data_IF_108467631645
#
_entry.id   IF_108467631645
#
_cell.length_a   1.000
_cell.length_b   1.000
_cell.length_c   1.000
_cell.angle_alpha   90.00
_cell.angle_beta   90.00
_cell.angle_gamma   90.00
#
_symmetry.space_group_name_H-M   'P 1'
#
loop_
_entity.id
_entity.type
_entity.pdbx_description
1 polymer ?
#
# COMPACT_ATOMS: atom_id res chain seq x y z
N UNK A 1 -14.52 2.93 14.97
CA UNK A 1 -13.62 3.96 15.33
C UNK A 1 -12.07 3.84 14.23
N UNK A 2 -11.52 2.81 14.19
CA UNK A 2 -10.54 2.47 13.27
C UNK A 2 -11.15 2.08 11.90
N UNK A 3 -11.66 0.90 12.39
CA UNK A 3 -12.60 0.46 10.89
C UNK A 3 -12.75 1.44 9.46
N UNK A 4 -13.55 2.53 10.41
CA UNK A 4 -13.89 3.24 9.52
C UNK A 4 -12.66 4.40 9.04
N UNK A 5 -11.95 4.91 9.84
CA UNK A 5 -10.77 5.55 9.10
C UNK A 5 -9.79 5.18 8.03
N UNK A 6 -9.72 3.66 8.39
CA UNK A 6 -9.06 2.37 7.85
C UNK A 6 -9.18 2.40 6.24
N UNK A 7 -10.35 2.27 6.65
CA UNK A 7 -11.52 2.03 5.11
C UNK A 7 -11.26 3.30 4.01
N UNK A 8 -11.56 4.70 4.89
CA UNK A 8 -11.44 5.65 4.37
C UNK A 8 -10.02 5.77 2.91
N UNK A 9 -9.05 5.31 4.43
CA UNK A 9 -7.48 5.42 3.29
C UNK A 9 -7.57 4.66 2.43
N UNK A 10 -7.99 3.04 2.63
CA UNK A 10 -8.04 2.12 1.78
C UNK A 10 -8.81 2.35 0.40
N UNK A 11 -9.59 3.39 0.45
CA UNK A 11 -10.60 4.18 -0.71
C UNK A 11 -9.96 5.10 -1.48
N UNK A 12 -9.04 5.62 -1.26
CA UNK A 12 -8.34 7.05 -1.20
C UNK A 12 -6.88 5.93 -2.09
N UNK A 13 -6.01 4.74 -1.36
CA UNK A 13 -5.46 4.34 -2.01
C UNK A 13 -6.12 3.52 -3.33
N UNK A 14 -6.89 2.79 -2.98
CA UNK A 14 -7.55 2.32 -4.20
C UNK A 14 -7.53 3.36 -5.48
N UNK A 15 -8.20 4.64 -5.32
CA UNK A 15 -8.23 5.30 -6.58
C UNK A 15 -6.87 6.29 -6.72
N UNK A 16 -5.99 6.10 -6.08
CA UNK A 16 -4.67 6.63 -6.55
C UNK A 16 -3.98 5.60 -7.19
N UNK A 17 -4.00 4.52 -7.15
CA UNK A 17 -3.25 2.89 -7.68
C UNK A 17 -3.88 3.26 -8.82
N UNK A 18 -5.54 2.89 -8.55
CA UNK A 18 -5.92 2.60 -10.02
C UNK A 18 -5.41 4.06 -11.30
N UNK A 19 -5.52 5.15 -11.24
CA UNK A 19 -5.06 6.41 -11.94
C UNK A 19 -3.20 5.79 -12.35
N UNK A 20 -2.66 5.26 -11.50
CA UNK A 20 -1.36 5.04 -11.42
C UNK A 20 -1.27 3.72 -12.60
N UNK A 21 -2.18 3.10 -12.31
CA UNK A 21 -2.35 1.54 -13.40
C UNK A 21 -2.97 2.34 -15.07
N UNK A 22 -3.33 3.65 -15.36
CA UNK A 22 -3.78 4.08 -15.92
C UNK A 22 -2.70 4.91 -17.12
N UNK A 23 -1.67 5.26 -16.42
CA UNK A 23 -0.65 5.81 -16.95
C UNK A 23 0.48 4.76 -17.03
N UNK A 24 0.22 4.05 -16.66
CA UNK A 24 1.55 2.26 -17.09
C UNK A 24 1.29 1.28 -17.72
N UNK A 25 0.08 1.44 -18.54
CA UNK A 25 -0.64 0.56 -19.79
C UNK A 25 0.47 0.37 -20.77
N UNK A 26 1.36 0.89 -21.00
CA UNK A 26 2.37 0.80 -22.12
C UNK A 26 3.72 1.46 -22.50
N UNK A 27 4.87 1.46 -22.54
CA UNK A 27 5.77 1.53 -22.79
C UNK A 27 5.99 2.75 -23.14
N UNK A 28 4.85 3.19 -24.14
CA UNK A 28 5.10 4.35 -25.07
C UNK A 28 4.15 5.81 -24.26
N UNK A 29 3.29 5.17 -23.22
CA UNK A 29 2.67 6.29 -22.47
C UNK A 29 3.78 6.78 -21.44
N UNK A 30 4.45 6.13 -20.57
CA UNK A 30 5.53 6.16 -19.30
C UNK A 30 6.66 6.68 -19.88
N UNK A 31 6.94 6.46 -21.13
CA UNK A 31 7.98 7.25 -21.78
C UNK A 31 7.45 9.26 -21.76
N UNK A 32 6.54 9.32 -22.45
CA UNK A 32 5.86 10.78 -22.72
C UNK A 32 5.45 11.30 -21.28
N UNK A 33 4.75 10.43 -19.93
CA UNK A 33 4.69 11.09 -19.16
C UNK A 33 5.54 10.80 -17.83
N UNK A 34 6.92 10.75 -17.73
CA UNK A 34 7.71 9.92 -16.76
C UNK A 34 7.65 10.73 -15.33
N UNK A 35 8.04 11.76 -16.13
CA UNK A 35 8.18 12.99 -14.55
C UNK A 35 7.06 13.54 -13.97
N UNK A 36 5.67 13.17 -14.89
CA UNK A 36 4.23 12.77 -14.11
C UNK A 36 3.95 11.84 -13.08
N UNK A 37 4.26 10.73 -13.67
CA UNK A 37 3.96 9.30 -13.30
C UNK A 37 5.10 9.08 -12.15
N UNK A 38 6.45 9.84 -12.05
CA UNK A 38 7.06 9.88 -11.06
C UNK A 38 6.77 10.87 -9.81
N UNK A 39 5.97 12.12 -10.21
CA UNK A 39 5.68 12.85 -8.94
C UNK A 39 4.02 12.35 -8.52
N UNK A 40 3.28 11.38 -9.52
CA UNK A 40 2.22 10.07 -9.01
C UNK A 40 2.44 9.48 -8.12
N UNK A 41 3.21 8.94 -7.81
CA UNK A 41 4.11 7.95 -7.13
C UNK A 41 4.50 8.67 -6.12
N UNK A 42 5.23 9.38 -5.99
CA UNK A 42 5.31 10.55 -5.03
C UNK A 42 4.52 11.01 -4.15
N UNK A 43 3.05 11.29 -4.77
CA UNK A 43 1.87 11.47 -3.90
C UNK A 43 1.50 10.24 -3.32
N UNK A 44 0.60 9.16 -3.88
CA UNK A 44 0.68 8.15 -3.50
C UNK A 44 1.61 7.71 -2.44
N UNK A 45 3.30 7.79 -2.43
CA UNK A 45 3.86 7.36 -1.31
C UNK A 45 3.51 7.53 0.22
N UNK A 46 3.12 9.16 0.35
CA UNK A 46 2.40 10.12 1.02
C UNK A 46 1.40 9.07 1.77
N UNK A 47 0.34 9.01 0.73
CA UNK A 47 -0.57 8.29 0.89
C UNK A 47 -0.60 6.93 1.93
N UNK A 48 0.18 5.71 1.22
CA UNK A 48 0.35 4.44 2.04
C UNK A 48 1.41 5.07 3.47
N UNK A 49 2.40 6.02 3.51
CA UNK A 49 2.91 6.21 4.80
C UNK A 49 2.13 6.26 5.67
N UNK A 50 1.25 7.40 5.36
CA UNK A 50 -0.02 8.15 6.40
C UNK A 50 -0.88 6.66 6.60
N UNK A 51 -1.14 5.56 5.75
CA UNK A 51 -1.83 4.64 6.19
C UNK A 51 -1.26 3.74 7.37
N UNK A 52 0.30 3.56 6.83
CA UNK A 52 1.14 2.78 7.42
C UNK A 52 1.53 3.26 8.76
N UNK A 53 1.03 4.62 9.07
CA UNK A 53 1.51 5.12 10.27
C UNK A 53 0.56 4.87 11.25
N UNK A 54 -0.64 4.95 10.85
CA UNK A 54 -2.13 4.89 11.07
C UNK A 54 -2.21 3.67 11.69
N UNK A 55 -1.95 2.52 10.96
CA UNK A 55 -1.82 0.95 11.50
C UNK A 55 -0.75 0.78 12.70
N UNK A 56 -0.06 1.25 12.83
CA UNK A 56 1.66 0.96 13.56
C UNK A 56 1.22 2.14 14.62
N UNK A 57 0.68 2.93 14.88
CA UNK A 57 0.31 3.47 16.23
C UNK A 57 -1.17 3.61 16.24
N UNK A 58 -1.81 2.84 16.26
CA UNK A 58 -3.43 2.85 16.44
C UNK A 58 -4.05 1.04 16.40
N UNK A 59 -4.57 0.96 14.83
CA UNK A 59 -4.56 -0.21 14.60
C UNK A 59 -4.02 -1.29 15.65
N UNK A 60 -2.71 -1.63 15.01
CA UNK A 60 -2.11 -2.76 15.27
C UNK A 60 -2.17 -3.05 17.34
N UNK A 61 -2.02 -1.63 17.88
CA UNK A 61 -1.39 -1.90 19.42
C UNK A 61 -2.73 -2.48 20.08
N UNK A 62 -3.84 -1.63 19.19
CA UNK A 62 -5.58 -1.83 19.90
C UNK A 62 -5.85 -3.31 19.55
N UNK A 63 -5.45 -4.04 18.51
CA UNK A 63 -6.11 -5.75 18.69
C UNK A 63 -4.76 -6.49 19.60
N UNK A 64 -3.67 -5.66 19.42
CA UNK A 64 -2.85 -6.50 20.23
C UNK A 64 -3.41 -6.33 22.12
N UNK A 65 -4.66 -5.72 22.31
CA UNK A 65 -4.45 -5.55 23.72
C UNK A 65 -5.95 -6.25 23.88
N UNK A 66 -6.35 -6.75 22.67
CA UNK A 66 -7.63 -7.98 22.90
C UNK A 66 -7.50 -9.29 23.75
N UNK A 67 -8.28 -9.71 24.90
CA UNK A 67 -8.99 -10.30 25.92
C UNK A 67 -8.39 -11.78 24.91
N UNK A 68 -9.26 -12.11 23.61
CA UNK A 68 -8.94 -13.17 22.42
C UNK A 68 -7.40 -13.41 22.02
N UNK A 69 -7.16 -14.69 22.72
CA UNK A 69 -5.68 -14.94 22.16
C UNK A 69 -5.64 -14.95 20.63
N UNK A 70 -6.44 -15.52 19.75
CA UNK A 70 -6.80 -15.49 17.97
C UNK A 70 -6.57 -14.22 17.81
N UNK A 71 -7.32 -13.27 18.44
CA UNK A 71 -6.96 -11.90 17.60
C UNK A 71 -5.86 -11.53 17.93
N UNK A 72 -5.32 -11.67 18.83
CA UNK A 72 -3.70 -11.52 19.14
C UNK A 72 -2.68 -11.36 18.09
N UNK A 73 -2.88 -13.22 17.55
CA UNK A 73 -2.07 -13.92 17.18
C UNK A 73 -2.16 -13.08 15.31
N UNK A 74 -3.30 -12.98 15.46
CA UNK A 74 -3.84 -12.86 13.70
C UNK A 74 -3.43 -10.92 13.61
N UNK A 75 -3.26 -10.46 14.23
CA UNK A 75 -2.73 -8.80 14.45
C UNK A 75 -1.25 -8.72 14.21
N UNK A 76 -0.77 -9.96 14.93
CA UNK A 76 0.79 -10.14 14.89
C UNK A 76 1.16 -10.15 13.71
N UNK A 77 0.92 -11.78 12.77
CA UNK A 77 0.81 -11.84 11.66
C UNK A 77 0.52 -10.71 10.54
N UNK A 78 -0.18 -10.26 10.68
CA UNK A 78 -1.20 -8.96 10.03
C UNK A 78 -0.06 -8.16 9.81
N UNK A 79 0.38 -7.17 10.83
CA UNK A 79 1.47 -6.76 11.38
C UNK A 79 2.87 -6.86 10.63
N UNK A 80 3.58 -8.23 11.01
CA UNK A 80 4.53 -8.43 10.46
C UNK A 80 4.50 -8.85 8.76
N UNK A 81 3.96 -9.58 7.93
CA UNK A 81 3.31 -8.95 7.14
C UNK A 81 3.20 -7.69 6.06
N UNK A 82 2.67 -6.62 6.93
CA UNK A 82 2.47 -5.18 5.80
C UNK A 82 3.92 -5.03 6.33
N UNK A 83 5.22 -4.99 7.06
CA UNK A 83 6.38 -5.04 6.68
C UNK A 83 6.64 -5.33 5.91
N UNK A 84 6.66 -6.99 5.50
CA UNK A 84 7.42 -6.55 4.11
C UNK A 84 6.88 -6.00 3.00
N UNK A 85 5.84 -5.69 2.94
CA UNK A 85 5.26 -4.52 1.63
C UNK A 85 5.70 -3.64 1.78
N UNK A 86 5.76 -2.89 2.83
CA UNK A 86 6.22 -1.19 3.39
C UNK A 86 7.90 -1.49 2.93
N UNK A 87 8.38 -2.43 2.93
CA UNK A 87 9.65 -2.55 2.50
C UNK A 87 9.92 -2.63 1.12
N UNK A 88 8.93 -3.23 0.57
CA UNK A 88 9.12 -3.63 -1.12
C UNK A 88 8.46 -2.39 -1.76
N UNK A 89 7.71 -1.37 -0.97
CA UNK A 89 7.32 -0.25 -1.81
C UNK A 89 8.17 1.08 -1.39
N UNK A 90 9.28 0.89 0.01
CA UNK A 90 10.21 1.50 -0.27
C UNK A 90 11.40 1.64 -1.18
N UNK A 91 11.81 0.40 -1.41
CA UNK A 91 12.92 0.14 -2.82
C UNK A 91 12.31 0.38 -4.02
N UNK A 92 10.95 0.26 -4.03
CA UNK A 92 10.62 0.77 -5.39
C UNK A 92 10.30 2.06 -5.57
N UNK A 93 9.56 3.08 -4.77
CA UNK A 93 9.91 4.77 -4.69
C UNK A 93 11.24 4.74 -4.73
N UNK A 94 12.14 4.26 -4.12
CA UNK A 94 13.44 4.61 -3.69
C UNK A 94 14.37 4.76 -5.22
N UNK A 95 14.19 3.48 -5.98
CA UNK A 95 14.20 2.89 -7.02
C UNK A 95 13.82 3.88 -8.37
N UNK A 96 12.30 4.68 -8.30
CA UNK A 96 12.11 5.42 -9.33
C UNK A 96 12.19 6.97 -8.89
N UNK A 97 11.81 7.19 -7.67
CA UNK A 97 11.35 8.74 -7.11
C UNK A 97 12.72 9.50 -7.17
N UNK A 98 14.11 8.92 -6.42
CA UNK A 98 15.20 9.08 -6.34
C UNK A 98 15.79 9.12 -7.88
N UNK A 99 15.79 7.79 -8.74
CA UNK A 99 16.23 8.74 -9.91
C UNK A 99 14.84 8.47 -10.63
N UNK A 100 14.49 9.17 -11.16
CA UNK A 100 13.37 9.36 -12.47
C UNK A 100 13.27 9.13 -13.84
N UNK A 101 15.18 9.04 -14.11
CA UNK A 101 15.80 8.33 -15.48
C UNK A 101 15.29 6.84 -15.53
N UNK A 102 15.55 6.26 -13.99
CA UNK A 102 15.16 4.74 -14.04
C UNK A 102 13.75 4.44 -14.61
N UNK A 103 12.71 4.92 -15.17
CA UNK A 103 11.73 4.99 -15.82
C UNK A 103 11.94 4.96 -17.16
N UNK A 104 12.32 5.87 -17.22
CA UNK A 104 12.71 6.11 -19.18
C UNK A 104 13.70 5.22 -19.48
N UNK A 105 14.87 4.95 -18.74
CA UNK A 105 15.50 3.69 -19.17
C UNK A 105 15.16 2.61 -19.22
N UNK A 106 14.13 1.60 -18.80
CA UNK A 106 14.36 0.64 -18.56
C UNK A 106 12.51 0.70 -18.10
N UNK A 107 11.95 1.39 -19.36
CA UNK A 107 10.26 1.01 -19.02
C UNK A 107 9.06 0.05 -18.64
N UNK A 108 9.67 -0.99 -19.37
CA UNK A 108 9.23 -2.71 -19.82
C UNK A 108 9.52 -2.82 -17.58
N UNK A 109 10.33 -2.70 -17.16
CA UNK A 109 11.18 -3.39 -16.09
C UNK A 109 9.89 -2.27 -15.01
N UNK A 110 10.35 -1.06 -15.14
CA UNK A 110 9.17 0.05 -14.46
C UNK A 110 7.93 -0.81 -14.58
N UNK A 111 6.99 -1.08 -15.76
CA UNK A 111 5.79 -1.44 -16.31
C UNK A 111 5.39 -2.61 -14.58
N UNK A 112 6.38 -3.73 -15.13
CA UNK A 112 6.55 -4.85 -14.08
C UNK A 112 6.57 -4.75 -12.46
N UNK A 113 7.15 -3.52 -12.49
CA UNK A 113 7.91 -3.65 -11.31
C UNK A 113 6.71 -2.80 -10.14
N UNK A 114 5.95 -1.98 -11.33
CA UNK A 114 4.95 -0.76 -10.67
C UNK A 114 3.78 -2.16 -10.67
N UNK A 115 3.39 -2.79 -10.97
CA UNK A 115 2.18 -3.35 -11.63
C UNK A 115 2.36 -4.94 -9.87
N UNK A 116 3.77 -5.08 -10.01
CA UNK A 116 3.73 -6.08 -8.82
C UNK A 116 3.49 -5.41 -7.78
N UNK A 117 4.22 -4.26 -7.47
CA UNK A 117 3.79 -3.71 -5.97
C UNK A 117 2.49 -3.39 -6.24
N UNK A 118 1.64 -2.74 -6.83
CA UNK A 118 0.61 -2.75 -7.01
C UNK A 118 -0.70 -3.63 -6.55
N UNK A 119 -0.38 -4.33 -7.23
CA UNK A 119 -1.37 -5.90 -6.58
C UNK A 119 -0.48 -6.51 -5.28
N UNK A 120 0.73 -6.08 -4.60
CA UNK A 120 0.60 -6.42 -3.08
C UNK A 120 0.52 -5.55 -2.31
N UNK A 121 -0.06 -4.24 -2.33
CA UNK A 121 -0.33 -3.38 -2.16
C UNK A 121 -2.11 -3.89 -1.90
N UNK A 122 -2.94 -3.76 -2.88
CA UNK A 122 -4.30 -3.84 -3.35
C UNK A 122 -4.42 -5.59 -2.18
N UNK A 123 -3.55 -6.49 -2.61
CA UNK A 123 -4.20 -7.93 -1.69
C UNK A 123 -4.10 -7.75 -0.51
N UNK A 124 -2.86 -6.52 -0.22
CA UNK A 124 -2.83 -5.91 1.53
C UNK A 124 -4.09 -5.90 1.92
N UNK A 125 -4.99 -4.80 1.32
CA UNK A 125 -5.80 -4.02 1.88
C UNK A 125 -7.30 -4.87 1.73
N UNK A 126 -7.28 -5.98 0.55
CA UNK A 126 -7.91 -7.38 1.20
C UNK A 126 -8.28 -8.02 1.83
N UNK A 127 -7.19 -8.77 2.37
CA UNK A 127 -6.45 -9.22 3.90
C UNK A 127 -7.58 -8.62 4.79
N UNK A 128 -6.59 -7.42 5.01
CA UNK A 128 -7.56 -6.45 5.95
C UNK A 128 -8.61 -6.50 6.12
N UNK A 129 -9.60 -6.09 5.13
CA UNK A 129 -10.67 -5.65 5.09
C UNK A 129 -11.80 -7.44 5.32
N UNK A 130 -10.92 -8.37 5.11
CA UNK A 130 -11.66 -9.24 4.95
C UNK A 130 -11.44 -10.31 5.98
N UNK A 131 -10.38 -9.98 7.12
CA UNK A 131 -9.66 -10.98 8.06
C UNK A 131 -9.27 -9.69 9.45
N UNK A 132 -8.93 -9.19 9.05
CA UNK A 132 -8.74 -8.37 10.07
C UNK A 132 -9.94 -7.33 10.67
N UNK A 133 -10.86 -6.61 10.16
CA UNK A 133 -11.68 -5.80 10.32
C UNK A 133 -13.21 -6.63 11.07
N UNK A 134 -13.20 -8.01 10.56
CA UNK A 134 -14.73 -8.43 11.23
C UNK A 134 -14.02 -8.64 13.01
N UNK A 135 -12.98 -9.14 13.21
CA UNK A 135 -12.12 -8.59 14.29
C UNK A 135 -12.40 -7.61 15.46
N UNK A 136 -12.82 -6.24 14.71
CA UNK A 136 -12.66 -5.05 15.05
C UNK A 136 -14.43 -5.00 15.62
N UNK A 137 -15.23 -5.74 15.45
CA UNK A 137 -16.42 -6.17 15.42
C UNK A 137 -16.96 -6.95 16.71
N UNK A 138 -16.07 -7.91 17.05
CA UNK A 138 -16.65 -8.67 17.95
C UNK A 138 -15.68 -8.24 19.23
N UNK A 139 -16.29 -7.03 19.28
CA UNK A 139 -15.81 -6.40 21.17
C UNK A 139 -17.38 -7.42 21.87
N UNK A 140 -16.88 -8.47 22.53
CA UNK A 140 -17.56 -8.74 23.30
C UNK A 140 -16.93 -9.81 24.26
#
# INVERSE_FOLDING_TARGET
MYQIETKKQHDEMRVALRELLEDVYNEEEVLKNHLWIALKIGTISNIIQTHLQYEDEYLYPFLMEHDDENVREIAELYMREMSHVKRHFDNYKHKYISDPKAIKNEPGIFIEDTNRIIGEILNRVELEENRLFPLLIDEK
#
